data_IF_160827553836
#
_entry.id   IF_160827553836
#
_cell.length_a   1.000
_cell.length_b   1.000
_cell.length_c   1.000
_cell.angle_alpha   90.00
_cell.angle_beta   90.00
_cell.angle_gamma   90.00
#
_symmetry.space_group_name_H-M   'P 1'
#
loop_
_entity.id
_entity.type
_entity.pdbx_description
1 polymer ?
#
# COMPACT_ATOMS: atom_id res chain seq x y z
N UNK A 1 17.86 -7.91 5.51
CA UNK A 1 17.15 -7.10 4.44
C UNK A 1 16.59 -5.86 4.95
N UNK A 2 16.17 -4.91 4.05
CA UNK A 2 15.98 -3.37 4.59
C UNK A 2 14.60 -3.47 3.97
N UNK A 3 13.16 -3.57 4.48
CA UNK A 3 12.14 -3.18 4.22
C UNK A 3 11.77 -2.04 3.73
N UNK A 4 10.40 -1.23 3.10
CA UNK A 4 9.97 -0.36 3.45
C UNK A 4 8.38 -0.44 2.71
N UNK A 5 7.59 0.39 4.04
CA UNK A 5 6.23 0.64 3.83
C UNK A 5 5.92 1.99 3.67
N UNK A 6 5.58 1.65 2.32
CA UNK A 6 5.11 2.83 1.24
C UNK A 6 3.92 3.14 2.24
N UNK A 7 3.70 4.21 2.33
CA UNK A 7 2.30 5.58 2.74
C UNK A 7 2.27 6.43 1.76
N UNK A 8 0.98 6.61 1.11
CA UNK A 8 0.38 7.18 0.07
C UNK A 8 -1.02 8.07 0.93
N UNK A 9 -1.29 9.80 0.42
CA UNK A 9 -1.94 10.10 1.47
C UNK A 9 -2.97 11.47 0.68
N UNK A 10 -4.12 11.13 0.36
CA UNK A 10 -5.52 12.22 -0.42
C UNK A 10 -4.59 11.99 -1.55
N UNK A 11 -5.84 12.55 -2.15
CA UNK A 11 -5.97 12.17 -3.87
C UNK A 11 -5.11 11.75 -4.69
N UNK A 12 -3.93 12.78 -4.48
CA UNK A 12 -2.70 13.02 -5.83
C UNK A 12 -2.09 11.62 -5.44
N UNK A 13 -1.67 11.65 -3.89
CA UNK A 13 -0.36 11.02 -3.35
C UNK A 13 -1.44 9.66 -3.74
N UNK A 14 -2.80 8.73 -3.81
CA UNK A 14 -3.14 7.96 -4.14
C UNK A 14 -2.89 7.71 -6.06
N UNK A 15 -3.32 8.59 -6.49
CA UNK A 15 -3.02 8.28 -7.94
C UNK A 15 -1.71 7.84 -8.54
N UNK A 16 -0.67 8.85 -8.22
CA UNK A 16 0.22 8.86 -8.34
C UNK A 16 1.30 7.25 -7.27
N UNK A 17 0.77 6.74 -6.25
CA UNK A 17 1.11 5.73 -5.73
C UNK A 17 0.31 4.85 -6.68
N UNK A 18 -1.34 4.51 -7.18
CA UNK A 18 -1.73 3.55 -7.50
C UNK A 18 -0.44 3.07 -9.38
N UNK A 19 0.37 4.45 -10.01
CA UNK A 19 0.71 4.29 -11.10
C UNK A 19 2.13 3.85 -10.63
N UNK A 20 2.71 4.34 -9.51
CA UNK A 20 4.05 3.59 -8.49
C UNK A 20 3.67 2.04 -8.68
N UNK A 21 2.55 1.37 -8.24
CA UNK A 21 2.25 0.07 -7.53
C UNK A 21 2.50 -0.50 -9.27
N UNK A 22 1.74 0.01 -10.30
CA UNK A 22 1.85 -0.79 -11.89
C UNK A 22 2.74 -0.70 -11.89
N UNK A 23 3.89 -0.15 -12.25
CA UNK A 23 5.26 0.18 -13.09
C UNK A 23 6.42 -1.09 -11.95
N UNK A 24 6.34 -0.83 -10.35
CA UNK A 24 6.74 -1.64 -9.82
C UNK A 24 6.24 -3.00 -10.13
N UNK A 25 4.58 -3.29 -10.32
CA UNK A 25 4.58 -4.71 -9.93
C UNK A 25 5.01 -5.10 -11.62
N UNK A 26 4.77 -4.60 -12.85
CA UNK A 26 5.45 -4.83 -14.34
C UNK A 26 7.65 -5.41 -13.88
N UNK A 27 7.85 -4.24 -13.29
CA UNK A 27 8.98 -4.51 -13.54
C UNK A 27 9.40 -6.43 -12.90
N UNK A 28 8.58 -6.19 -11.60
CA UNK A 28 8.98 -7.35 -10.99
C UNK A 28 8.21 -8.87 -11.16
N UNK A 29 7.13 -8.91 -12.20
CA UNK A 29 6.46 -9.69 -13.00
C UNK A 29 5.38 -10.26 -11.77
N UNK A 30 4.87 -9.13 -11.68
CA UNK A 30 3.58 -9.30 -10.43
C UNK A 30 2.71 -8.94 -11.13
N UNK A 31 1.57 -9.86 -11.33
CA UNK A 31 0.21 -9.85 -12.02
C UNK A 31 -0.59 -9.27 -10.79
N UNK A 32 -1.83 -8.78 -11.48
CA UNK A 32 -2.77 -8.05 -10.59
C UNK A 32 -3.53 -8.82 -9.37
N UNK A 33 -3.15 -10.42 -9.66
CA UNK A 33 -3.81 -11.06 -8.10
C UNK A 33 -2.95 -11.48 -7.52
N UNK A 34 -1.66 -11.07 -7.73
CA UNK A 34 -0.17 -11.13 -6.89
C UNK A 34 0.72 -12.38 -7.21
N UNK A 35 0.44 -12.95 -8.17
CA UNK A 35 1.10 -14.30 -8.95
C UNK A 35 2.31 -13.48 -9.70
N UNK A 36 3.33 -14.23 -9.38
CA UNK A 36 4.45 -14.16 -10.11
C UNK A 36 4.20 -14.82 -11.24
N UNK A 37 4.67 -14.07 -12.58
CA UNK A 37 4.84 -14.06 -13.92
C UNK A 37 5.81 -14.29 -14.87
N UNK A 38 6.67 -13.43 -14.10
CA UNK A 38 7.83 -13.00 -14.55
C UNK A 38 8.43 -14.60 -15.56
N UNK A 39 9.88 -13.80 -16.15
CA UNK A 39 10.97 -15.00 -16.77
C UNK A 39 12.69 -14.85 -15.72
N UNK A 40 12.64 -14.35 -14.84
CA UNK A 40 14.09 -13.54 -14.35
C UNK A 40 14.00 -13.97 -12.70
N UNK A 41 15.01 -14.60 -12.12
CA UNK A 41 15.50 -14.91 -11.10
C UNK A 41 15.74 -13.31 -10.68
N UNK A 42 16.06 -12.60 -11.13
CA UNK A 42 16.83 -11.48 -10.48
C UNK A 42 15.15 -10.17 -10.24
N UNK A 43 14.31 -10.64 -10.84
CA UNK A 43 12.89 -10.17 -10.29
C UNK A 43 12.72 -10.45 -8.76
N UNK A 44 13.23 -11.70 -8.40
CA UNK A 44 12.43 -12.01 -6.97
C UNK A 44 13.93 -11.80 -6.33
N UNK A 45 15.02 -12.11 -6.56
CA UNK A 45 15.71 -11.51 -5.64
C UNK A 45 15.88 -10.47 -4.47
N UNK A 46 14.65 -9.33 -4.39
CA UNK A 46 14.80 -8.42 -3.89
C UNK A 46 13.30 -7.83 -3.58
N UNK A 47 12.32 -8.45 -3.83
CA UNK A 47 10.88 -8.60 -3.95
C UNK A 47 10.35 -7.87 -2.46
N UNK A 48 10.75 -8.71 -1.98
CA UNK A 48 11.08 -8.59 0.23
C UNK A 48 10.94 -6.56 0.48
N UNK A 49 11.31 -6.24 -0.33
CA UNK A 49 11.66 -4.74 0.00
C UNK A 49 10.57 -4.17 0.12
N UNK A 50 9.64 -4.16 -1.08
CA UNK A 50 8.01 -3.27 -1.72
C UNK A 50 6.74 -4.68 -1.20
N UNK A 51 7.37 -5.50 -0.99
CA UNK A 51 5.90 -6.75 -1.30
C UNK A 51 6.61 -7.55 0.26
N UNK A 52 5.02 -8.53 0.73
CA UNK A 52 5.18 -9.07 1.44
C UNK A 52 4.79 -10.55 0.70
N UNK A 53 5.48 -11.77 0.81
CA UNK A 53 5.28 -13.18 0.39
C UNK A 53 3.90 -13.77 1.27
N UNK A 54 3.11 -14.25 0.64
CA UNK A 54 2.12 -14.68 1.02
C UNK A 54 2.45 -16.50 1.16
N UNK A 55 1.64 -17.29 1.97
CA UNK A 55 1.77 -18.65 2.32
C UNK A 55 1.30 -19.32 0.69
N UNK A 56 0.48 -18.64 0.17
CA UNK A 56 0.36 -19.13 -1.11
C UNK A 56 0.97 -18.49 -2.66
N UNK A 57 2.12 -18.25 -2.00
CA UNK A 57 3.18 -17.50 -3.85
C UNK A 57 2.42 -16.15 -3.82
N UNK A 58 1.49 -15.25 -3.20
CA UNK A 58 0.96 -14.22 -3.84
C UNK A 58 1.89 -13.03 -3.19
N UNK A 59 2.02 -11.77 -3.73
CA UNK A 59 3.09 -10.74 -3.45
C UNK A 59 1.85 -9.59 -3.11
N UNK A 60 2.00 -8.77 -2.10
CA UNK A 60 0.98 -8.20 -1.52
C UNK A 60 2.01 -7.09 -1.04
N UNK A 61 1.62 -5.64 -1.51
CA UNK A 61 2.55 -4.60 -1.47
C UNK A 61 2.35 -4.34 -0.02
N UNK A 62 3.23 -3.85 0.21
CA UNK A 62 3.06 -3.17 1.99
C UNK A 62 3.31 -1.42 2.02
N UNK A 63 1.78 -1.24 1.77
CA UNK A 63 1.41 -0.18 1.50
C UNK A 63 0.32 0.17 2.11
N UNK A 64 0.41 1.62 2.82
CA UNK A 64 -0.96 2.17 3.43
C UNK A 64 -1.62 3.04 2.41
N UNK A 65 -3.07 3.18 2.65
CA UNK A 65 -3.94 4.07 1.48
C UNK A 65 -4.53 4.79 2.38
N UNK A 66 -4.41 6.12 2.22
CA UNK A 66 -5.18 6.85 3.25
C UNK A 66 -5.90 8.12 2.52
N UNK A 67 -6.98 8.46 2.49
CA UNK A 67 -7.71 9.55 2.23
C UNK A 67 -8.67 10.21 3.38
N UNK A 68 -8.81 11.43 3.66
CA UNK A 68 -9.84 12.14 4.15
C UNK A 68 -11.60 11.69 3.49
N UNK A 69 -11.28 11.21 1.99
CA UNK A 69 -12.68 11.16 1.02
C UNK A 69 -12.96 9.62 0.50
N UNK A 70 -13.66 8.66 0.97
CA UNK A 70 -13.88 7.69 0.22
C UNK A 70 -13.55 7.54 -1.38
N UNK A 71 -14.35 8.53 -1.96
CA UNK A 71 -14.13 8.47 -3.35
C UNK A 71 -12.99 7.50 -4.28
N UNK A 72 -11.58 8.44 -3.12
CA UNK A 72 -10.36 7.65 -3.81
C UNK A 72 -10.15 6.60 -3.76
N UNK A 73 -10.62 5.56 -2.32
CA UNK A 73 -10.65 4.22 -2.44
C UNK A 73 -11.05 3.88 -3.31
N UNK A 74 -12.33 4.24 -3.71
CA UNK A 74 -13.05 2.88 -5.00
C UNK A 74 -12.80 3.23 -6.57
N UNK A 75 -12.00 4.38 -6.68
CA UNK A 75 -11.38 4.88 -8.10
C UNK A 75 -10.10 3.69 -7.50
N UNK A 76 -8.89 3.44 -6.60
CA UNK A 76 -7.73 2.71 -6.67
C UNK A 76 -8.25 1.61 -6.88
N UNK A 77 -8.98 0.69 -6.32
CA UNK A 77 -9.78 -0.75 -6.01
C UNK A 77 -10.68 -0.93 -7.55
N UNK A 78 -10.87 0.25 -7.98
CA UNK A 78 -11.47 -0.38 -9.57
C UNK A 78 -10.74 -0.27 -10.89
N UNK A 79 -9.31 -0.29 -10.35
CA UNK A 79 -7.96 0.15 -10.99
C UNK A 79 -7.49 -1.22 -11.47
N UNK A 80 -6.31 -1.33 -12.85
CA UNK A 80 -5.93 -2.84 -13.08
C UNK A 80 -5.21 -3.69 -11.51
N UNK A 81 -4.63 -2.50 -11.02
CA UNK A 81 -4.12 -3.02 -9.85
C UNK A 81 -4.93 -2.96 -8.54
N UNK A 82 -5.82 -2.46 -8.50
CA UNK A 82 -6.62 -2.32 -7.24
C UNK A 82 -7.14 -3.46 -6.15
N UNK A 83 -7.40 -4.97 -6.53
CA UNK A 83 -7.24 -5.96 -6.01
C UNK A 83 -5.67 -6.67 -5.30
N UNK A 84 -4.69 -6.12 -6.01
CA UNK A 84 -3.50 -6.33 -5.20
C UNK A 84 -3.06 -6.11 -3.73
N UNK A 85 -3.88 -4.64 -3.37
CA UNK A 85 -3.69 -4.33 -1.73
C UNK A 85 -4.74 -4.85 -1.12
N UNK A 86 -4.30 -5.10 0.52
CA UNK A 86 -5.35 -5.60 1.47
C UNK A 86 -5.84 -4.94 1.39
N UNK A 87 -7.45 -5.04 1.67
CA UNK A 87 -8.70 -4.43 2.60
C UNK A 87 -8.25 -3.64 3.45
N UNK A 88 -7.49 -4.26 4.67
CA UNK A 88 -7.21 -3.83 5.46
C UNK A 88 -6.12 -2.42 5.28
N UNK A 89 -5.63 -2.58 4.68
CA UNK A 89 -4.73 -1.26 4.40
C UNK A 89 -5.14 0.42 3.70
N UNK A 90 -6.55 0.15 3.74
CA UNK A 90 -7.56 1.40 3.03
C UNK A 90 -7.78 2.32 3.96
N UNK A 91 -7.15 2.98 4.56
CA UNK A 91 -7.50 3.61 5.72
C UNK A 91 -8.25 5.18 5.09
N UNK A 92 -9.88 5.43 5.52
CA UNK A 92 -10.65 6.65 4.73
C UNK A 92 -11.44 7.18 6.19
N UNK A 93 -11.77 8.38 5.72
CA UNK A 93 -12.52 9.23 6.23
C UNK A 93 -13.78 9.35 6.11
N UNK A 94 -14.99 10.22 6.46
CA UNK A 94 -15.99 10.28 5.77
C UNK A 94 -16.54 11.99 5.40
N UNK A 95 -15.41 12.32 5.43
CA UNK A 95 -15.16 14.07 5.33
C UNK A 95 -14.09 14.53 4.99
N UNK A 96 -14.26 15.00 3.63
CA UNK A 96 -12.79 15.76 2.88
C UNK A 96 -12.24 16.54 3.78
N UNK A 97 -10.99 17.11 3.79
CA UNK A 97 -10.32 18.64 4.35
C UNK A 97 -10.86 19.68 3.00
N UNK A 98 -11.18 19.52 2.02
CA UNK A 98 -11.74 20.45 1.49
C UNK A 98 -10.51 21.80 1.02
N UNK A 99 -9.60 21.22 0.75
CA UNK A 99 -8.22 22.02 0.39
C UNK A 99 -8.09 23.15 1.46
N UNK A 100 -8.45 22.50 3.23
CA UNK A 100 -8.02 23.38 4.40
C UNK A 100 -6.42 22.41 4.77
N UNK A 101 -5.74 23.14 4.77
CA UNK A 101 -4.55 22.53 5.83
C UNK A 101 -4.82 22.04 7.44
N UNK A 102 -5.92 23.19 7.91
CA UNK A 102 -6.01 23.51 9.89
C UNK A 102 -7.32 22.31 9.48
N UNK A 103 -7.42 21.74 8.78
CA UNK A 103 -8.58 20.36 8.86
C UNK A 103 -8.07 19.50 9.09
N UNK A 104 -7.11 19.21 8.25
CA UNK A 104 -6.60 18.01 7.44
C UNK A 104 -5.69 17.82 8.51
N UNK A 105 -5.01 18.60 9.49
CA UNK A 105 -3.79 18.18 10.71
C UNK A 105 -4.47 18.42 11.97
N UNK A 106 -5.37 19.17 12.33
CA UNK A 106 -6.11 19.53 13.57
C UNK A 106 -7.48 18.75 13.69
N UNK A 107 -8.56 18.50 13.02
CA UNK A 107 -9.70 18.18 13.40
C UNK A 107 -9.83 16.66 12.47
N UNK A 108 -10.27 16.70 11.59
CA UNK A 108 -10.27 15.39 10.22
C UNK A 108 -9.55 14.53 10.61
N UNK A 109 -7.93 14.82 9.99
CA UNK A 109 -7.26 14.18 10.13
C UNK A 109 -6.15 13.70 11.48
N UNK A 110 -6.88 14.39 12.49
CA UNK A 110 -6.30 13.88 13.86
C UNK A 110 -7.44 12.76 14.54
N UNK A 111 -8.13 12.84 13.81
CA UNK A 111 -9.59 11.86 14.60
C UNK A 111 -8.97 10.42 13.66
N UNK A 112 -8.24 10.58 12.33
CA UNK A 112 -8.08 9.40 11.29
C UNK A 112 -6.47 8.95 11.56
N UNK A 113 -5.94 9.58 12.41
CA UNK A 113 -4.43 9.12 12.29
C UNK A 113 -4.10 8.29 13.10
N UNK A 114 -5.14 7.57 14.46
CA UNK A 114 -4.55 6.71 14.89
C UNK A 114 -4.89 5.12 14.21
N UNK A 115 -6.29 5.49 13.51
CA UNK A 115 -6.28 4.22 12.41
C UNK A 115 -4.98 3.82 11.61
N UNK A 116 -4.33 4.80 11.12
CA UNK A 116 -3.17 4.96 10.00
C UNK A 116 -2.07 4.23 10.57
N UNK A 117 -1.97 4.93 11.80
CA UNK A 117 -0.72 4.41 12.62
C UNK A 117 -1.15 3.18 13.27
N UNK A 118 -2.13 2.34 13.50
CA UNK A 118 -2.11 0.67 13.86
C UNK A 118 -1.67 0.25 12.63
N UNK A 119 -2.51 0.43 11.78
CA UNK A 119 -1.98 -0.11 10.01
C UNK A 119 -0.57 0.07 10.10
N UNK A 120 0.07 1.24 9.99
CA UNK A 120 1.81 1.04 9.41
C UNK A 120 2.45 0.37 10.92
N UNK A 121 1.76 0.22 12.22
CA UNK A 121 2.27 -0.36 13.23
C UNK A 121 2.42 -1.96 12.16
N UNK A 122 0.99 -2.39 12.18
CA UNK A 122 0.81 -3.69 11.71
C UNK A 122 1.95 -4.03 10.48
N UNK A 123 2.08 -3.34 9.95
CA UNK A 123 3.21 -3.26 8.37
C UNK A 123 4.59 -3.58 8.83
N UNK A 124 4.81 -2.97 9.52
CA UNK A 124 6.46 -2.59 9.98
C UNK A 124 6.78 -3.87 11.32
N UNK A 125 5.55 -4.47 11.71
CA UNK A 125 5.96 -5.74 12.42
C UNK A 125 6.17 -6.95 11.43
N UNK A 126 5.46 -7.10 10.33
CA UNK A 126 4.97 -7.87 9.71
C UNK A 126 6.64 -8.05 8.63
N UNK A 127 7.22 -6.46 8.62
CA UNK A 127 8.10 -6.84 7.99
C UNK A 127 9.67 -7.39 8.84
N UNK A 128 9.63 -6.62 10.37
CA UNK A 128 10.41 -7.39 11.14
C UNK A 128 11.01 -9.08 11.61
N UNK A 129 9.46 -10.00 10.78
CA UNK A 129 8.89 -11.38 11.07
C UNK A 129 10.00 -12.03 10.25
N UNK A 130 10.36 -11.38 8.76
CA UNK A 130 10.78 -12.23 7.94
C UNK A 130 12.29 -12.64 8.11
N UNK A 131 12.84 -13.87 8.49
CA UNK A 131 13.56 -14.78 9.08
C UNK A 131 14.66 -14.55 8.07
N UNK A 132 15.65 -14.36 8.09
CA UNK A 132 16.82 -13.85 6.77
C UNK A 132 17.06 -15.70 6.98
N UNK A 133 16.71 -16.01 5.47
CA UNK A 133 17.00 -17.22 5.40
C UNK A 133 18.62 -17.76 5.28
N UNK A 134 19.01 -18.37 6.32
CA UNK A 134 20.49 -18.79 6.63
C UNK A 134 20.78 -20.22 5.95
#
# INVERSE_FOLDING_TARGET
MREIVHIQAGQCGNQIGTKFWEVISDEHGIDPAGGYVGDSALQLERINVYYNESSSQKYVPRAALVDLEPGTMDSVRSGPFGQLFRPDNFIFGQTGAGNNWAKGHYTEGAELVDAVLDVVRKESRSARSTPTAS
#
